data_IF_544412216036
#
_entry.id   IF_544412216036
#
_cell.length_a   1.000
_cell.length_b   1.000
_cell.length_c   1.000
_cell.angle_alpha   90.00
_cell.angle_beta   90.00
_cell.angle_gamma   90.00
#
_symmetry.space_group_name_H-M   'P 1'
#
loop_
_entity.id
_entity.type
_entity.pdbx_description
1 polymer ?
#
# COMPACT_ATOMS: atom_id res chain seq x y z
N UNK A 1 -52.57 18.97 7.04
CA UNK A 1 -51.88 20.01 6.41
C UNK A 1 -50.16 19.41 6.16
N UNK A 2 -49.70 19.51 5.41
CA UNK A 2 -48.61 19.16 4.91
C UNK A 2 -47.25 19.80 5.69
N UNK A 3 -46.51 18.55 5.99
CA UNK A 3 -45.24 19.52 6.67
C UNK A 3 -43.89 19.24 5.96
N UNK A 4 -44.38 18.88 4.71
CA UNK A 4 -42.98 18.21 3.88
C UNK A 4 -41.71 19.10 3.08
N UNK A 5 -42.15 20.99 3.44
CA UNK A 5 -41.37 20.89 2.39
C UNK A 5 -40.26 21.27 3.23
N UNK A 6 -40.01 21.33 4.79
CA UNK A 6 -39.05 22.43 6.03
C UNK A 6 -37.75 21.18 5.82
N UNK A 7 -38.48 19.75 6.18
CA UNK A 7 -37.30 18.78 6.03
C UNK A 7 -36.40 18.70 4.24
N UNK A 8 -36.63 18.61 3.45
CA UNK A 8 -36.12 18.76 2.34
C UNK A 8 -35.33 20.11 2.33
N UNK A 9 -35.77 21.37 2.59
CA UNK A 9 -34.65 22.15 2.34
C UNK A 9 -33.68 22.43 3.50
N UNK A 10 -33.95 21.77 4.89
CA UNK A 10 -32.83 21.47 5.82
C UNK A 10 -31.85 20.15 5.33
N UNK A 11 -32.38 19.56 4.58
CA UNK A 11 -31.41 18.34 3.91
C UNK A 11 -31.04 19.00 2.73
N UNK A 12 -30.84 19.99 1.79
CA UNK A 12 -30.57 20.39 0.84
C UNK A 12 -29.56 21.29 1.56
N UNK A 13 -30.07 21.83 2.34
CA UNK A 13 -28.71 23.30 3.14
C UNK A 13 -27.57 22.12 3.95
N UNK A 14 -28.23 21.13 4.70
CA UNK A 14 -26.84 20.43 4.88
C UNK A 14 -26.63 19.68 3.62
N UNK A 15 -26.50 19.17 2.88
CA UNK A 15 -25.89 18.70 1.58
C UNK A 15 -25.20 19.80 1.14
N UNK A 16 -25.79 20.70 0.70
CA UNK A 16 -24.63 21.86 0.26
C UNK A 16 -23.90 22.43 1.14
N UNK A 17 -23.38 22.23 2.70
CA UNK A 17 -22.61 22.68 3.58
C UNK A 17 -21.50 21.44 3.74
N UNK A 18 -21.87 20.30 3.24
CA UNK A 18 -21.33 19.40 3.21
C UNK A 18 -20.03 19.17 1.90
N UNK A 19 -20.59 20.14 0.86
CA UNK A 19 -20.46 19.72 -0.72
C UNK A 19 -19.21 21.01 -0.72
N UNK A 20 -19.55 22.02 -0.15
CA UNK A 20 -18.87 23.14 0.64
C UNK A 20 -17.02 23.17 0.88
N UNK A 21 -17.72 22.17 2.08
CA UNK A 21 -16.44 21.94 3.09
C UNK A 21 -15.55 20.80 2.68
N UNK A 22 -16.11 19.84 1.54
CA UNK A 22 -15.53 18.95 0.56
C UNK A 22 -14.49 19.51 -0.10
N UNK A 23 -15.25 20.71 -1.01
CA UNK A 23 -14.51 21.25 -2.06
C UNK A 23 -13.65 21.98 -1.73
N UNK A 24 -13.88 22.81 -0.32
CA UNK A 24 -12.76 23.73 0.17
C UNK A 24 -11.73 22.64 0.79
N UNK A 25 -11.67 22.04 1.18
CA UNK A 25 -10.69 20.95 2.22
C UNK A 25 -10.04 20.17 0.40
N UNK A 26 -10.42 19.87 -0.44
CA UNK A 26 -10.09 19.46 -1.75
C UNK A 26 -9.22 20.82 -2.61
N UNK A 27 -10.02 21.99 -2.04
CA UNK A 27 -9.33 23.05 -2.81
C UNK A 27 -7.67 23.62 -1.80
N UNK A 28 -7.31 23.33 -0.94
CA UNK A 28 -6.10 23.16 0.04
C UNK A 28 -5.02 23.13 -0.34
N UNK A 29 -5.18 21.78 -1.74
CA UNK A 29 -3.80 22.11 -2.48
C UNK A 29 -4.28 22.67 -3.71
N UNK A 30 -3.62 24.05 -4.06
CA UNK A 30 -3.53 24.21 -5.88
C UNK A 30 -3.25 23.44 -6.60
N UNK A 31 -4.16 23.87 -7.48
CA UNK A 31 -4.11 22.77 -9.28
C UNK A 31 -2.88 22.25 -9.30
N UNK A 32 -1.79 23.82 -9.17
CA UNK A 32 -0.24 23.68 -10.03
C UNK A 32 0.32 23.13 -8.85
N UNK A 33 0.27 22.64 -6.99
CA UNK A 33 1.11 22.06 -6.64
C UNK A 33 0.60 20.90 -6.68
N UNK A 34 -0.64 20.17 -7.25
CA UNK A 34 -0.84 19.03 -7.30
C UNK A 34 -0.19 18.41 -8.66
N UNK A 35 0.04 18.91 -9.56
CA UNK A 35 0.26 18.71 -10.96
C UNK A 35 1.85 18.65 -10.75
N UNK A 36 2.91 19.44 -10.11
CA UNK A 36 4.25 19.50 -9.52
C UNK A 36 4.57 17.99 -9.06
N UNK A 37 3.72 17.89 -8.06
CA UNK A 37 3.84 16.61 -7.16
C UNK A 37 3.36 15.19 -7.88
N UNK A 38 2.24 15.66 -8.94
CA UNK A 38 2.29 14.24 -9.73
C UNK A 38 3.43 14.00 -10.67
N UNK A 39 3.85 14.91 -11.33
CA UNK A 39 5.32 15.11 -12.05
C UNK A 39 6.54 14.60 -11.38
N UNK A 40 6.83 14.92 -10.23
CA UNK A 40 7.64 14.76 -8.84
C UNK A 40 7.68 13.19 -8.93
N UNK A 41 6.55 12.73 -8.73
CA UNK A 41 6.19 11.09 -8.52
C UNK A 41 6.63 10.28 -9.37
N UNK A 42 5.97 10.63 -10.85
CA UNK A 42 6.21 9.99 -12.43
C UNK A 42 7.70 9.87 -12.18
N UNK A 43 8.52 11.12 -11.96
CA UNK A 43 9.82 11.02 -12.12
C UNK A 43 10.03 10.34 -11.64
N UNK A 44 10.15 10.09 -10.26
CA UNK A 44 10.50 8.77 -9.31
C UNK A 44 10.65 7.83 -9.54
N UNK A 45 9.06 7.45 -9.98
CA UNK A 45 9.16 6.53 -10.49
C UNK A 45 9.62 6.02 -11.99
N UNK A 46 9.62 6.94 -12.67
CA UNK A 46 11.10 6.97 -13.90
C UNK A 46 11.82 6.14 -13.63
N UNK A 47 12.72 6.93 -12.86
CA UNK A 47 14.07 6.42 -12.51
C UNK A 47 14.36 5.48 -11.86
N UNK A 48 13.41 5.36 -10.77
CA UNK A 48 13.70 3.66 -10.37
C UNK A 48 13.21 2.65 -10.90
N UNK A 49 12.34 2.47 -11.76
CA UNK A 49 11.88 1.51 -13.34
C UNK A 49 13.44 1.71 -14.59
N UNK A 50 13.70 2.84 -14.54
CA UNK A 50 15.17 2.61 -15.17
C UNK A 50 16.43 2.40 -14.39
N UNK A 51 16.39 2.31 -13.44
CA UNK A 51 17.42 1.97 -12.58
C UNK A 51 17.15 0.19 -12.48
N UNK A 52 15.78 -0.21 -12.75
CA UNK A 52 15.31 -1.31 -12.23
C UNK A 52 15.57 -2.31 -13.65
N UNK A 53 15.22 -1.91 -14.71
CA UNK A 53 15.57 -2.04 -15.69
C UNK A 53 16.91 -2.57 -16.76
N UNK A 54 18.13 -1.48 -15.67
CA UNK A 54 19.41 -1.63 -16.33
C UNK A 54 19.77 -2.74 -15.27
N UNK A 55 19.50 -3.06 -14.48
CA UNK A 55 19.99 -4.27 -13.53
C UNK A 55 19.49 -5.68 -14.14
N UNK A 56 18.60 -5.88 -15.32
CA UNK A 56 17.79 -6.85 -15.92
C UNK A 56 18.79 -7.71 -16.78
N UNK A 57 19.71 -8.43 -16.09
CA UNK A 57 19.90 -9.38 -16.97
C UNK A 57 20.20 -10.61 -16.44
N UNK A 58 19.19 -11.48 -16.45
CA UNK A 58 19.49 -13.30 -16.15
C UNK A 58 18.15 -13.66 -15.05
N UNK A 59 17.35 -14.31 -15.77
CA UNK A 59 16.91 -15.53 -15.29
C UNK A 59 15.75 -15.90 -14.08
N UNK A 60 15.02 -16.85 -13.91
CA UNK A 60 13.37 -16.35 -13.40
C UNK A 60 13.13 -16.91 -12.02
N UNK A 61 11.80 -16.97 -11.49
CA UNK A 61 11.34 -17.20 -10.02
C UNK A 61 11.78 -18.04 -9.74
N UNK A 62 12.63 -18.16 -8.32
CA UNK A 62 12.32 -19.28 -7.41
C UNK A 62 11.87 -19.02 -5.97
N UNK A 63 10.16 -19.21 -5.79
CA UNK A 63 9.88 -19.46 -4.35
C UNK A 63 11.03 -19.88 -3.28
N UNK A 64 11.03 -19.13 -2.21
CA UNK A 64 12.54 -19.22 -1.09
C UNK A 64 11.81 -19.83 -0.38
N UNK A 65 11.43 -21.36 -0.26
CA UNK A 65 11.95 -22.21 0.96
C UNK A 65 13.19 -22.30 1.20
N UNK A 66 14.48 -21.95 2.27
CA UNK A 66 15.47 -22.25 2.15
C UNK A 66 15.63 -23.29 3.55
N UNK A 67 15.80 -24.50 3.65
CA UNK A 67 16.75 -25.27 4.70
C UNK A 67 17.54 -26.28 3.97
N UNK A 68 19.16 -26.01 4.17
CA UNK A 68 19.74 -26.73 3.05
C UNK A 68 20.92 -26.79 4.18
N UNK A 69 21.30 -28.37 4.08
CA UNK A 69 22.56 -29.19 5.34
C UNK A 69 23.01 -29.67 3.79
N UNK A 70 23.67 -28.70 2.60
CA UNK A 70 24.63 -29.60 1.89
C UNK A 70 25.06 -28.61 0.81
N UNK A 71 26.17 -28.41 1.39
CA UNK A 71 27.50 -27.85 0.51
C UNK A 71 27.52 -26.77 -1.01
N UNK A 72 26.18 -26.41 -1.03
CA UNK A 72 26.49 -25.32 -2.44
C UNK A 72 26.55 -24.04 -2.08
N UNK A 73 27.99 -23.31 -2.48
CA UNK A 73 27.85 -21.80 -2.55
C UNK A 73 26.36 -21.40 -2.56
N UNK A 74 26.53 -20.59 -1.22
CA UNK A 74 25.74 -19.62 -1.00
C UNK A 74 25.75 -18.22 -1.66
N UNK A 75 24.47 -18.59 -2.79
CA UNK A 75 23.92 -17.51 -2.86
C UNK A 75 23.00 -16.19 -1.97
N UNK A 76 23.77 -15.09 -2.38
CA UNK A 76 23.47 -14.11 -1.04
C UNK A 76 21.54 -13.97 -1.11
N UNK A 77 21.89 -13.79 0.42
CA UNK A 77 19.72 -14.10 0.33
C UNK A 77 19.84 -12.28 0.18
N UNK A 78 20.19 -11.28 0.08
CA UNK A 78 20.07 -10.57 -0.23
C UNK A 78 19.98 -10.12 -1.49
N UNK A 79 19.90 -10.86 -2.91
CA UNK A 79 19.93 -11.02 -4.02
C UNK A 79 18.49 -11.56 -4.27
N UNK A 80 18.28 -12.95 -3.65
CA UNK A 80 16.99 -13.42 -3.53
C UNK A 80 15.73 -12.05 -3.20
N UNK A 81 15.73 -11.29 -2.37
CA UNK A 81 14.96 -10.62 -1.81
C UNK A 81 14.34 -9.67 -2.71
N UNK A 82 16.00 -9.00 -3.58
CA UNK A 82 15.57 -8.15 -4.54
C UNK A 82 14.59 -8.28 -5.45
N UNK A 83 15.22 -9.71 -6.07
CA UNK A 83 14.50 -10.43 -6.94
C UNK A 83 12.94 -10.34 -6.88
N UNK A 84 13.08 -10.95 -6.17
CA UNK A 84 11.28 -10.86 -5.62
C UNK A 84 10.97 -9.49 -5.42
N UNK A 85 11.10 -9.07 -4.56
CA UNK A 85 10.21 -7.40 -4.31
C UNK A 85 10.51 -6.66 -6.02
N UNK A 86 11.30 -6.92 -7.28
CA UNK A 86 11.16 -6.69 -8.34
C UNK A 86 10.11 -7.21 -9.12
N UNK A 87 9.82 -8.54 -8.86
CA UNK A 87 8.82 -9.17 -9.42
C UNK A 87 7.48 -8.90 -8.78
N UNK A 88 7.10 -7.42 -7.75
CA UNK A 88 6.19 -7.10 -7.50
C UNK A 88 5.21 -6.51 -8.46
N UNK A 89 3.90 -6.06 -8.65
CA UNK A 89 3.18 -5.36 -9.41
C UNK A 89 2.66 -4.10 -8.65
N UNK A 90 3.30 -2.72 -8.51
CA UNK A 90 3.00 -1.76 -8.03
C UNK A 90 1.41 -0.99 -8.10
N UNK A 91 0.61 -1.61 -6.97
CA UNK A 91 -0.33 -0.76 -6.73
C UNK A 91 -0.51 0.82 -6.99
N UNK A 92 0.29 0.91 -5.71
CA UNK A 92 0.29 2.09 -5.64
C UNK A 92 1.66 3.01 -4.59
N UNK A 93 2.14 4.05 -5.15
CA UNK A 93 3.76 4.63 -4.60
C UNK A 93 2.85 6.18 -3.92
N UNK A 94 3.73 6.31 -3.05
CA UNK A 94 3.33 7.71 -2.75
C UNK A 94 3.99 7.97 -1.11
N UNK A 95 3.57 8.79 -0.54
CA UNK A 95 3.93 9.17 0.87
C UNK A 95 2.29 8.68 2.09
N UNK A 96 2.73 7.96 2.78
CA UNK A 96 0.98 7.72 3.73
C UNK A 96 1.64 8.48 5.35
N UNK A 97 0.68 8.44 6.16
CA UNK A 97 0.78 8.73 7.92
C UNK A 97 1.76 7.41 8.19
N UNK A 98 2.43 6.91 9.42
CA UNK A 98 3.00 5.87 10.03
C UNK A 98 1.64 4.89 9.71
N UNK A 99 1.86 3.65 10.20
CA UNK A 99 0.90 2.48 9.76
C UNK A 99 1.67 1.55 10.75
N UNK A 100 1.05 1.32 12.48
CA UNK A 100 0.99 0.67 12.86
C UNK A 100 0.34 -0.45 13.05
N UNK A 101 0.81 -1.67 13.29
CA UNK A 101 0.70 -2.86 13.00
C UNK A 101 1.48 -4.09 14.19
N UNK A 102 0.49 -5.25 14.01
CA UNK A 102 1.35 -6.58 14.47
C UNK A 102 1.74 -7.30 13.15
N UNK A 103 2.97 -7.60 13.24
CA UNK A 103 3.09 -8.94 12.20
C UNK A 103 3.88 -10.20 12.68
N UNK A 104 3.25 -11.30 11.69
CA UNK A 104 3.79 -12.47 12.98
C UNK A 104 5.42 -12.88 11.62
N UNK A 105 6.16 -13.35 12.17
CA UNK A 105 6.65 -13.99 10.94
C UNK A 105 6.77 -15.06 11.07
N UNK A 106 7.84 -16.03 10.18
CA UNK A 106 7.77 -17.32 10.05
C UNK A 106 8.10 -18.07 10.64
N UNK A 107 8.93 -17.81 11.97
CA UNK A 107 8.99 -18.52 13.13
C UNK A 107 7.72 -18.32 13.90
N UNK A 108 6.60 -18.08 13.89
CA UNK A 108 5.34 -17.67 14.74
C UNK A 108 5.55 -16.78 15.51
N UNK A 109 6.54 -15.60 15.59
CA UNK A 109 7.10 -14.61 16.74
C UNK A 109 5.97 -13.09 16.27
N UNK A 110 5.49 -12.79 16.94
CA UNK A 110 4.79 -11.74 17.64
C UNK A 110 5.03 -10.02 17.35
N UNK A 111 5.44 -8.96 16.30
CA UNK A 111 6.35 -8.02 16.49
C UNK A 111 5.29 -6.79 16.04
N UNK A 112 5.06 -5.69 17.12
CA UNK A 112 4.50 -4.44 16.94
C UNK A 112 5.66 -3.26 15.93
N UNK A 113 5.00 -3.15 14.78
CA UNK A 113 5.78 -2.63 13.96
C UNK A 113 5.22 -1.46 13.49
N UNK A 114 5.87 -0.04 13.22
CA UNK A 114 5.48 1.06 12.67
C UNK A 114 6.25 1.10 11.51
N UNK A 115 5.35 1.68 10.47
CA UNK A 115 5.83 1.89 8.90
C UNK A 115 5.22 3.03 8.52
N UNK A 116 6.18 3.78 7.64
CA UNK A 116 6.02 4.90 7.01
C UNK A 116 6.02 4.25 5.31
N UNK A 117 4.69 3.78 4.86
CA UNK A 117 4.08 3.05 3.58
C UNK A 117 4.93 3.89 2.50
N UNK A 118 5.98 3.10 1.56
CA UNK A 118 6.17 4.16 0.22
C UNK A 118 5.24 3.66 -0.58
N UNK A 119 5.00 2.26 -0.68
CA UNK A 119 4.27 1.19 -1.54
C UNK A 119 3.43 0.46 -1.10
N UNK A 120 2.33 0.14 -2.09
CA UNK A 120 1.66 -1.04 -2.14
C UNK A 120 1.73 -1.86 -3.39
N UNK A 121 1.86 -3.10 -2.93
CA UNK A 121 2.11 -3.90 -4.18
C UNK A 121 1.45 -5.70 -4.28
N UNK A 122 1.41 -6.40 -5.11
CA UNK A 122 0.89 -7.37 -5.42
C UNK A 122 1.93 -8.31 -6.07
N UNK A 123 1.88 -9.99 -5.76
CA UNK A 123 2.29 -10.70 -6.70
C UNK A 123 1.36 -11.54 -8.23
N UNK A 124 1.94 -12.61 -8.59
CA UNK A 124 0.83 -13.26 -9.58
C UNK A 124 -0.10 -13.95 -8.81
N UNK A 125 0.27 -14.03 -7.94
CA UNK A 125 -1.15 -15.09 -6.61
C UNK A 125 -1.93 -14.00 -6.10
N UNK A 126 -1.71 -12.77 -6.19
CA UNK A 126 -2.78 -11.62 -5.78
C UNK A 126 -1.96 -11.35 -4.22
N UNK A 127 -1.38 -11.60 -3.69
CA UNK A 127 -1.01 -11.63 -2.21
C UNK A 127 -0.52 -10.17 -2.34
N UNK A 128 -0.31 -9.29 -1.18
CA UNK A 128 -0.47 -8.19 -0.93
C UNK A 128 0.39 -8.07 0.23
N UNK A 129 1.63 -6.70 -0.27
CA UNK A 129 2.46 -6.22 0.30
C UNK A 129 2.83 -4.85 0.58
N UNK A 130 3.24 -4.98 1.75
CA UNK A 130 3.61 -3.37 2.43
C UNK A 130 5.06 -2.84 2.43
N UNK A 131 5.52 -2.04 1.56
CA UNK A 131 6.84 -1.41 1.58
C UNK A 131 7.12 -0.05 1.99
N UNK A 132 8.27 0.16 2.55
CA UNK A 132 8.56 1.35 3.43
C UNK A 132 9.32 1.25 4.62
N UNK A 133 9.56 2.76 5.23
CA UNK A 133 10.86 2.81 6.34
C UNK A 133 9.93 2.00 7.49
N UNK A 134 10.70 1.17 8.43
CA UNK A 134 10.30 0.46 9.98
C UNK A 134 10.98 1.18 10.48
N UNK A 135 10.21 1.93 11.22
CA UNK A 135 10.66 3.30 12.36
C UNK A 135 11.73 2.13 13.31
N UNK A 136 11.09 1.21 13.54
CA UNK A 136 11.65 0.09 14.43
C UNK A 136 13.03 -0.24 14.38
N UNK A 137 13.18 0.00 13.00
CA UNK A 137 14.61 -0.87 12.75
C UNK A 137 15.44 0.58 11.90
N UNK A 138 14.92 1.42 11.69
CA UNK A 138 15.12 2.17 10.51
C UNK A 138 15.69 1.94 9.63
N UNK A 139 14.89 1.07 8.67
CA UNK A 139 15.49 -0.01 7.56
C UNK A 139 14.64 0.21 6.61
N UNK A 140 14.55 0.49 5.44
CA UNK A 140 13.35 0.02 4.36
C UNK A 140 12.78 -1.55 4.65
N UNK A 141 11.75 -2.05 4.74
CA UNK A 141 11.26 -3.22 4.64
C UNK A 141 10.04 -3.59 4.21
N UNK A 142 9.89 -4.98 3.67
CA UNK A 142 8.53 -5.11 2.84
C UNK A 142 8.02 -6.09 3.94
N UNK A 143 6.34 -6.09 3.90
CA UNK A 143 5.86 -6.77 4.69
C UNK A 143 4.51 -7.72 3.83
N UNK A 144 4.62 -8.97 4.06
CA UNK A 144 3.49 -9.45 3.54
C UNK A 144 1.96 -9.28 4.16
N UNK A 145 0.63 -8.65 3.88
CA UNK A 145 -0.14 -8.33 4.53
C UNK A 145 -0.54 -9.86 5.27
N UNK A 146 -0.84 -10.64 4.77
CA UNK A 146 -1.65 -12.14 5.15
C UNK A 146 -1.09 -12.71 6.45
N UNK A 147 0.07 -11.64 7.07
CA UNK A 147 1.09 -11.68 7.91
C UNK A 147 1.19 -10.74 8.94
N UNK A 148 0.00 -9.90 8.89
CA UNK A 148 -0.37 -8.79 9.81
C UNK A 148 -1.36 -9.23 10.29
N UNK A 149 -1.28 -9.54 11.51
CA UNK A 149 -2.57 -10.28 12.38
C UNK A 149 -3.50 -9.28 13.27
N UNK A 150 -3.63 -7.84 12.78
CA UNK A 150 -4.22 -6.80 13.19
C UNK A 150 -4.48 -5.95 12.13
N UNK A 151 -5.77 -4.90 12.49
CA UNK A 151 -5.82 -4.28 11.70
C UNK A 151 -4.78 -2.87 11.55
N UNK A 152 -4.82 -2.18 10.58
CA UNK A 152 -3.56 -1.24 10.68
C UNK A 152 -4.49 0.30 11.08
N UNK A 153 -3.71 0.49 12.18
CA UNK A 153 -3.68 1.46 12.95
C UNK A 153 -3.13 2.98 12.45
N UNK A 154 -3.65 3.79 12.17
CA UNK A 154 -3.54 4.99 11.96
C UNK A 154 -3.79 6.21 12.37
N UNK A 155 -2.94 6.82 13.35
CA UNK A 155 -3.43 7.66 14.45
C UNK A 155 -4.08 7.18 15.55
N UNK A 156 -5.66 7.35 15.86
CA UNK A 156 -6.79 7.15 16.34
C UNK A 156 -7.35 5.75 15.65
N UNK A 157 -7.51 5.87 14.27
CA UNK A 157 -8.26 5.12 13.79
C UNK A 157 -7.61 3.87 13.45
N UNK A 158 -8.31 2.77 13.43
CA UNK A 158 -8.35 0.82 12.73
C UNK A 158 -9.01 0.93 11.44
N UNK A 159 -8.34 -0.03 10.74
CA UNK A 159 -8.80 0.21 9.20
C UNK A 159 -8.51 -1.57 8.82
N UNK A 160 -9.46 -2.27 8.39
CA UNK A 160 -8.98 -3.02 7.43
C UNK A 160 -8.07 -3.38 6.32
N UNK A 161 -7.30 -4.01 5.94
CA UNK A 161 -6.39 -3.61 4.66
C UNK A 161 -6.81 -2.92 3.52
N UNK A 162 -8.03 -3.04 3.14
CA UNK A 162 -8.96 -2.96 2.01
C UNK A 162 -9.81 -1.56 2.72
N UNK A 163 -9.94 -1.32 3.63
CA UNK A 163 -10.82 -0.13 3.77
C UNK A 163 -9.39 0.88 3.92
N UNK A 164 -8.11 0.74 4.40
CA UNK A 164 -7.21 1.01 3.98
C UNK A 164 -6.86 2.09 3.00
N UNK A 165 -6.70 1.30 1.99
CA UNK A 165 -6.43 0.97 0.77
C UNK A 165 -7.31 2.32 -0.04
N UNK A 166 -9.09 2.28 0.07
CA UNK A 166 -9.98 3.07 -0.24
C UNK A 166 -10.00 4.34 0.56
N UNK A 167 -9.79 4.12 1.66
CA UNK A 167 -10.23 5.74 2.47
C UNK A 167 -9.12 6.44 2.33
N UNK A 168 -8.10 6.07 2.68
CA UNK A 168 -6.34 6.65 2.45
C UNK A 168 -5.93 6.94 1.39
N UNK A 169 -5.79 5.66 0.49
CA UNK A 169 -4.96 6.19 -1.04
C UNK A 169 -5.51 5.93 -1.88
N UNK A 170 -6.85 6.00 -1.74
CA UNK A 170 -7.81 6.40 -3.02
C UNK A 170 -7.55 5.35 -4.28
N UNK A 171 -7.40 4.07 -4.01
CA UNK A 171 -7.55 3.09 -4.65
C UNK A 171 -8.77 2.31 -4.28
N UNK A 172 -9.56 2.01 -5.82
CA UNK A 172 -10.75 1.22 -5.62
C UNK A 172 -10.47 -0.09 -6.23
N UNK A 173 -11.36 -0.88 -5.70
CA UNK A 173 -11.46 -2.12 -5.54
C UNK A 173 -11.58 -2.79 -7.07
N UNK A 174 -12.42 -2.07 -7.97
CA UNK A 174 -12.42 -2.44 -9.20
C UNK A 174 -11.98 -2.20 -10.35
N UNK A 175 -10.35 -1.22 -9.92
CA UNK A 175 -9.11 -0.38 -10.42
C UNK A 175 -8.24 -1.01 -9.99
N UNK A 176 -7.59 -1.16 -8.88
CA UNK A 176 -6.41 -1.98 -7.89
C UNK A 176 -5.94 -2.88 -7.79
N UNK A 177 -7.11 -4.11 -8.02
CA UNK A 177 -7.61 -5.35 -7.33
C UNK A 177 -7.26 -6.41 -8.16
N UNK A 178 -5.90 -7.36 -8.38
CA UNK A 178 -6.20 -8.08 -9.23
C UNK A 178 -7.51 -9.45 -8.37
N UNK A 179 -7.97 -10.09 -9.71
CA UNK A 179 -8.70 -11.12 -10.18
C UNK A 179 -8.62 -11.89 -8.24
N UNK A 180 -7.21 -12.09 -9.20
CA UNK A 180 -7.06 -13.76 -8.08
C UNK A 180 -7.04 -13.49 -6.31
N UNK A 181 -7.57 -11.95 -6.03
CA UNK A 181 -7.30 -11.26 -4.59
C UNK A 181 -8.49 -12.09 -4.10
N UNK A 182 -9.54 -12.25 -4.99
CA UNK A 182 -10.97 -12.14 -4.80
C UNK A 182 -11.37 -13.96 -4.56
N UNK A 183 -10.60 -14.30 -5.25
CA UNK A 183 -10.75 -15.82 -5.52
C UNK A 183 -10.24 -16.72 -4.39
N UNK A 184 -9.09 -16.23 -3.82
CA UNK A 184 -8.51 -16.48 -2.90
C UNK A 184 -9.30 -16.46 -1.20
N UNK A 185 -10.87 -15.65 -1.59
CA UNK A 185 -11.08 -15.30 -0.20
C UNK A 185 -12.57 -16.04 -0.39
N UNK A 186 -12.94 -16.77 -1.18
CA UNK A 186 -14.45 -16.64 -1.75
C UNK A 186 -14.55 -18.26 -1.24
#
# INVERSE_FOLDING_TARGET
MAHWPAFLFLWLLALAVYILVKTIRVARLSPEARQKRLEELKAKQARFNAERAAAKNGKPYLDVSIRYEDGREAVKQSDTLQVFEDSLTVMWAGDTKPVEFTYVDREGDRTRRTLNVEEVSFNDMGQFYLRGICLSRNERRTFKVDNIATKLKVGSKLYDFEEWCVELLDILPSEGFPQAYFDARS
#
